data_IF_785661267831
#
_entry.id   IF_785661267831
#
_cell.length_a   1.000
_cell.length_b   1.000
_cell.length_c   1.000
_cell.angle_alpha   90.00
_cell.angle_beta   90.00
_cell.angle_gamma   90.00
#
_symmetry.space_group_name_H-M   'P 1'
#
loop_
_entity.id
_entity.type
_entity.pdbx_description
1 polymer ?
#
# COMPACT_ATOMS: atom_id res chain seq x y z
N UNK A 1 -27.37 6.40 17.04
CA UNK A 1 -27.10 6.22 15.98
C UNK A 1 -26.72 8.02 15.32
N UNK A 2 -25.75 7.68 15.09
CA UNK A 2 -25.00 9.04 14.20
C UNK A 2 -25.24 9.15 12.85
N UNK A 3 -26.11 9.83 12.58
CA UNK A 3 -26.14 10.04 10.54
C UNK A 3 -24.86 10.46 10.06
N UNK A 4 -24.43 10.04 9.31
CA UNK A 4 -22.73 10.87 8.49
C UNK A 4 -23.65 11.90 7.98
N UNK A 5 -22.83 12.63 8.18
CA UNK A 5 -23.13 14.11 7.82
C UNK A 5 -22.38 14.03 6.40
N UNK A 6 -23.90 14.20 5.59
CA UNK A 6 -23.56 14.88 4.49
C UNK A 6 -23.07 15.96 3.98
N UNK A 7 -21.92 16.62 3.89
CA UNK A 7 -21.66 18.35 3.83
C UNK A 7 -20.71 18.51 4.31
N UNK A 8 -19.25 17.97 4.01
CA UNK A 8 -18.27 18.87 4.07
C UNK A 8 -16.78 18.08 3.15
N UNK A 9 -16.25 18.65 2.23
CA UNK A 9 -15.39 18.20 1.73
C UNK A 9 -13.88 17.81 2.68
N UNK A 10 -13.43 16.70 3.08
CA UNK A 10 -12.45 16.71 4.07
C UNK A 10 -11.60 17.10 2.91
N UNK A 11 -10.15 18.00 3.67
CA UNK A 11 -9.17 18.45 3.39
C UNK A 11 -7.81 17.85 4.26
N UNK A 12 -7.26 17.07 3.89
CA UNK A 12 -5.64 16.69 4.61
C UNK A 12 -4.82 17.83 4.21
N UNK A 13 -4.34 18.01 5.39
CA UNK A 13 -2.68 19.13 5.17
C UNK A 13 -1.94 18.64 6.14
N UNK A 14 -1.80 18.03 6.37
CA UNK A 14 -0.94 17.06 7.62
C UNK A 14 0.51 15.93 7.04
N UNK A 15 0.58 16.98 5.75
CA UNK A 15 1.51 15.98 4.83
C UNK A 15 3.02 15.77 5.42
N UNK A 16 3.38 16.40 6.20
CA UNK A 16 4.59 16.57 7.03
C UNK A 16 4.44 15.23 7.91
N UNK A 17 3.21 14.72 8.52
CA UNK A 17 3.40 13.73 9.19
C UNK A 17 3.22 12.09 8.13
N UNK A 18 2.43 12.43 7.29
CA UNK A 18 2.20 11.15 6.26
C UNK A 18 1.56 11.23 4.78
N UNK A 19 1.61 11.02 3.59
CA UNK A 19 0.98 11.04 2.07
C UNK A 19 0.12 9.93 1.69
N UNK A 20 -1.08 9.91 1.13
CA UNK A 20 -1.17 9.42 0.64
C UNK A 20 -0.42 8.34 -0.49
N UNK A 21 -0.60 7.12 -0.67
CA UNK A 21 0.59 6.41 -1.55
C UNK A 21 0.08 6.37 -2.70
N UNK A 22 0.81 6.80 -3.95
CA UNK A 22 0.43 7.24 -5.45
C UNK A 22 -0.34 5.90 -5.95
N UNK A 23 -1.30 6.27 -7.09
CA UNK A 23 -1.76 4.71 -6.94
C UNK A 23 -1.07 3.69 -7.69
N UNK A 24 0.10 4.57 -8.45
CA UNK A 24 0.71 3.61 -9.43
C UNK A 24 1.64 2.57 -8.41
N UNK A 25 1.84 3.51 -7.60
CA UNK A 25 3.00 2.96 -6.00
C UNK A 25 2.17 1.93 -5.56
N UNK A 26 0.35 2.11 -5.39
CA UNK A 26 -0.41 1.13 -4.26
C UNK A 26 -0.17 0.01 -5.45
N UNK A 27 0.08 -0.19 -6.99
CA UNK A 27 -0.63 -1.07 -7.52
C UNK A 27 0.91 -2.09 -7.46
N UNK A 28 1.79 -1.62 -7.80
CA UNK A 28 3.13 -2.40 -7.62
C UNK A 28 3.10 -2.80 -6.49
N UNK A 29 2.89 -2.03 -5.35
CA UNK A 29 2.79 -3.04 -3.55
C UNK A 29 2.58 -4.29 -3.62
N UNK A 30 0.72 -3.81 -4.05
CA UNK A 30 0.01 -5.05 -4.28
C UNK A 30 0.10 -6.32 -4.94
N UNK A 31 1.14 -6.23 -6.13
CA UNK A 31 1.23 -7.11 -6.93
C UNK A 31 2.25 -7.75 -6.23
N UNK A 32 3.88 -7.15 -5.55
CA UNK A 32 4.79 -7.63 -5.08
C UNK A 32 4.11 -8.15 -4.18
N UNK A 33 3.43 -7.84 -2.95
CA UNK A 33 2.62 -8.72 -1.69
C UNK A 33 1.99 -9.85 -2.11
N UNK A 34 1.16 -9.64 -3.31
CA UNK A 34 0.54 -10.99 -3.65
C UNK A 34 1.49 -12.25 -4.53
N UNK A 35 2.36 -11.87 -5.13
CA UNK A 35 2.74 -12.74 -6.41
C UNK A 35 4.51 -13.01 -5.44
N UNK A 36 4.80 -12.05 -5.51
CA UNK A 36 6.73 -12.24 -4.80
C UNK A 36 6.57 -12.17 -3.27
N UNK A 37 5.69 -13.12 -2.73
CA UNK A 37 6.31 -12.79 -1.31
C UNK A 37 6.90 -13.95 -0.60
N UNK A 38 8.16 -14.07 -1.25
CA UNK A 38 9.48 -14.70 -0.88
C UNK A 38 9.84 -14.23 0.06
N UNK A 39 10.92 -14.76 0.99
CA UNK A 39 12.02 -13.55 1.47
C UNK A 39 13.14 -14.33 0.64
N UNK A 40 13.77 -12.97 0.03
CA UNK A 40 14.43 -12.82 -1.11
C UNK A 40 15.72 -13.00 -0.47
N UNK A 41 16.24 -13.46 0.93
CA UNK A 41 17.60 -14.00 1.14
C UNK A 41 17.52 -15.34 1.91
N UNK A 42 16.25 -16.07 1.24
CA UNK A 42 16.19 -17.33 1.02
C UNK A 42 16.94 -18.00 -0.18
N UNK A 43 17.25 -19.40 -0.29
CA UNK A 43 18.07 -19.85 -1.31
C UNK A 43 16.87 -20.94 -2.20
N UNK A 44 15.25 -21.01 -1.52
CA UNK A 44 14.53 -21.94 -2.03
C UNK A 44 14.09 -20.96 -3.37
N UNK A 45 12.94 -21.71 -4.13
CA UNK A 45 12.56 -20.87 -5.40
C UNK A 45 11.44 -19.98 -5.10
N UNK A 46 11.15 -19.92 -4.30
CA UNK A 46 10.02 -18.35 -4.05
C UNK A 46 10.71 -17.72 -3.69
N UNK A 47 11.99 -17.54 -2.80
CA UNK A 47 13.00 -16.76 -2.72
C UNK A 47 13.60 -16.36 -3.61
N UNK A 48 14.42 -16.56 -4.61
CA UNK A 48 15.27 -16.42 -5.91
C UNK A 48 13.62 -16.16 -6.77
N UNK A 49 12.46 -15.81 -6.26
CA UNK A 49 11.71 -15.12 -7.19
C UNK A 49 11.55 -13.82 -6.59
N UNK A 50 11.99 -13.52 -5.69
CA UNK A 50 11.65 -12.27 -4.55
C UNK A 50 12.90 -11.45 -4.62
N UNK A 51 13.55 -12.12 -5.15
CA UNK A 51 14.91 -10.78 -5.52
C UNK A 51 14.66 -9.65 -6.68
#
# INVERSE_FOLDING_TARGET
MIKPAEGNKRIYFDHAATTAIHPEVMAVLMDALENNYGNPSSFYKEGNRAE
#
